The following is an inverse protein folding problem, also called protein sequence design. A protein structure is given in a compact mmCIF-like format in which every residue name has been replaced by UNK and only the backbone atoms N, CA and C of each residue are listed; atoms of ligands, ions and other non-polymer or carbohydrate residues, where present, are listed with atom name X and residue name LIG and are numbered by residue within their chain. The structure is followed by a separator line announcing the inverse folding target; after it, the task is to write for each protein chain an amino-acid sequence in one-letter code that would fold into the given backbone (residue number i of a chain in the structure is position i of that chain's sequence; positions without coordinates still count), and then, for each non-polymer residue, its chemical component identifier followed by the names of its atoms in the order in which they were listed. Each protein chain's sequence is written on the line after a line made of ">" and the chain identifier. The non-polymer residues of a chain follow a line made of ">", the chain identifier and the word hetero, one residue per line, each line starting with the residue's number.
data_IF_598038043645
#
_entry.id   IF_598038043645
#
_cell.length_a   1.000
_cell.length_b   1.000
_cell.length_c   1.000
_cell.angle_alpha   90.00
_cell.angle_beta   90.00
_cell.angle_gamma   90.00
#
_symmetry.space_group_name_H-M   'P 1'
#
loop_
_entity.id
_entity.type
_entity.pdbx_description
1 polymer ?
#
# COMPACT_ATOMS: atom_id res chain seq x y z
N UNK A 1 15.71 11.79 3.45
CA UNK A 1 14.41 10.50 3.09
C UNK A 1 14.37 10.81 1.62
N UNK A 2 13.92 9.44 1.37
CA UNK A 2 13.65 9.30 -0.19
C UNK A 2 12.03 9.15 -0.57
N UNK A 3 11.67 9.40 -1.56
CA UNK A 3 10.48 9.62 -2.28
C UNK A 3 10.19 9.13 -4.31
N UNK A 4 9.45 8.64 -4.18
CA UNK A 4 9.07 8.21 -5.81
C UNK A 4 9.25 9.96 -6.73
N UNK A 5 10.02 9.17 -7.79
CA UNK A 5 9.94 9.91 -9.16
C UNK A 5 8.68 10.75 -9.47
N UNK A 6 8.20 11.83 -9.63
CA UNK A 6 6.75 12.30 -9.42
C UNK A 6 5.22 11.87 -8.79
N UNK A 7 6.20 12.17 -7.17
CA UNK A 7 5.04 11.92 -6.15
C UNK A 7 5.03 10.21 -5.88
N UNK A 8 3.82 10.21 -4.87
CA UNK A 8 2.74 9.24 -4.83
C UNK A 8 2.07 8.28 -6.04
N UNK A 9 1.81 9.01 -7.01
CA UNK A 9 1.25 8.48 -8.32
C UNK A 9 3.03 7.41 -8.99
N UNK A 10 4.30 7.89 -8.39
CA UNK A 10 4.81 7.05 -9.05
C UNK A 10 5.15 5.62 -8.59
N UNK A 11 4.46 5.31 -7.18
CA UNK A 11 4.66 4.19 -6.63
C UNK A 11 3.80 2.87 -7.69
N UNK A 12 3.10 3.33 -8.68
CA UNK A 12 2.24 2.65 -9.59
C UNK A 12 3.17 1.50 -10.52
N UNK A 13 4.20 2.54 -10.95
CA UNK A 13 5.15 1.85 -11.50
C UNK A 13 4.84 1.20 -13.02
N UNK A 14 5.11 0.04 -13.19
CA UNK A 14 4.46 -0.37 -14.45
C UNK A 14 3.43 -0.52 -14.65
N UNK A 15 2.34 -0.45 -13.76
CA UNK A 15 0.90 -0.29 -14.01
C UNK A 15 0.28 1.06 -14.52
N UNK A 16 0.93 1.91 -14.72
CA UNK A 16 1.16 3.25 -14.70
C UNK A 16 1.21 4.42 -13.54
N UNK A 17 0.02 5.24 -13.49
CA UNK A 17 0.62 6.66 -12.67
C UNK A 17 -0.81 6.72 -11.76
N UNK A 18 -1.78 5.88 -11.32
CA UNK A 18 -2.90 6.41 -10.64
C UNK A 18 -4.19 5.10 -10.91
N UNK A 19 -4.74 5.34 -10.18
CA UNK A 19 -6.16 4.28 -9.55
C UNK A 19 -6.90 3.94 -10.79
N UNK A 20 -7.07 4.61 -11.90
CA UNK A 20 -7.52 4.61 -13.31
C UNK A 20 -7.13 2.97 -14.06
N UNK A 21 -5.32 2.76 -13.69
CA UNK A 21 -4.88 1.93 -14.36
C UNK A 21 -4.36 0.66 -13.62
N UNK A 22 -4.91 1.09 -12.34
CA UNK A 22 -4.86 0.02 -11.13
C UNK A 22 -5.15 -1.39 -11.20
N UNK A 23 -4.90 -2.49 -11.51
CA UNK A 23 -5.73 -3.51 -11.57
C UNK A 23 -6.17 -3.72 -12.83
N UNK A 24 -5.16 -3.54 -14.15
CA UNK A 24 -5.10 -3.54 -15.21
C UNK A 24 -3.88 -4.10 -15.75
N UNK A 25 -3.69 -5.78 -16.42
CA UNK A 25 -2.92 -5.73 -16.49
C UNK A 25 -2.04 -5.70 -18.11
N UNK A 26 -0.60 -5.36 -18.34
CA UNK A 26 -0.13 -4.52 -19.21
C UNK A 26 0.94 -3.43 -18.82
N UNK A 27 2.07 -3.50 -19.84
CA UNK A 27 2.61 -1.96 -19.16
C UNK A 27 2.19 -0.87 -19.98
N UNK A 28 1.68 -0.17 -18.73
CA UNK A 28 1.16 1.47 -19.02
C UNK A 28 2.31 2.65 -17.91
N UNK A 29 3.43 1.98 -17.66
CA UNK A 29 4.70 2.92 -16.84
C UNK A 29 5.76 2.39 -17.13
N UNK A 30 6.43 3.17 -16.52
CA UNK A 30 8.03 2.83 -16.28
C UNK A 30 8.37 2.37 -14.95
N UNK A 31 9.48 1.50 -14.57
CA UNK A 31 9.25 1.17 -13.00
C UNK A 31 9.94 2.15 -12.24
N UNK A 32 9.25 2.41 -10.92
CA UNK A 32 9.87 2.86 -9.86
C UNK A 32 10.41 3.88 -9.53
N UNK A 33 10.95 4.65 -9.59
CA UNK A 33 12.22 5.18 -9.20
C UNK A 33 12.84 6.15 -8.32
N UNK A 34 13.31 5.78 -7.23
CA UNK A 34 13.34 6.56 -6.02
C UNK A 34 14.60 7.96 -6.07
N UNK A 35 14.39 9.08 -4.83
CA UNK A 35 15.52 10.05 -5.36
C UNK A 35 15.30 10.60 -4.13
N UNK A 36 16.39 11.17 -3.26
CA UNK A 36 16.54 11.58 -2.50
C UNK A 36 15.55 12.80 -2.50
N UNK A 37 14.76 13.53 -1.53
CA UNK A 37 14.25 14.89 -1.04
C UNK A 37 14.49 15.04 0.43
N UNK A 38 13.90 16.52 0.36
CA UNK A 38 14.11 17.83 1.41
C UNK A 38 15.53 18.77 1.69
N UNK A 39 15.63 19.36 2.64
CA UNK A 39 16.26 20.78 1.98
C UNK A 39 17.90 19.99 2.20
N UNK A 40 18.33 19.08 2.56
CA UNK A 40 19.71 19.06 2.81
C UNK A 40 20.21 17.32 1.97
N UNK A 41 19.24 17.57 0.63
CA UNK A 41 19.37 16.38 -0.15
C UNK A 41 19.76 17.31 -1.51
N UNK A 42 20.02 16.07 -2.86
CA UNK A 42 19.99 16.80 -3.73
C UNK A 42 18.89 17.19 -4.69
N UNK A 43 17.73 17.13 -3.63
CA UNK A 43 16.49 17.81 -4.37
C UNK A 43 16.12 18.32 -2.95
N UNK A 44 16.57 19.74 -2.86
CA UNK A 44 16.53 20.72 -1.89
C UNK A 44 14.70 21.41 -1.99
N UNK A 45 14.50 21.50 -2.85
CA UNK A 45 13.13 22.14 -3.12
C UNK A 45 11.79 21.25 -3.01
N UNK A 46 12.10 19.85 -3.46
CA UNK A 46 11.11 18.71 -2.94
C UNK A 46 10.72 18.08 -1.94
N UNK A 47 9.77 18.38 -1.55
CA UNK A 47 8.94 18.18 -0.51
C UNK A 47 8.72 16.41 -0.48
N UNK A 48 8.31 15.33 0.66
CA UNK A 48 7.13 14.29 0.83
C UNK A 48 5.94 14.25 0.59
N UNK A 49 5.44 15.30 0.70
CA UNK A 49 4.13 15.63 0.67
C UNK A 49 3.70 17.30 0.82
N UNK A 50 2.85 17.94 0.02
CA UNK A 50 2.72 19.31 -0.18
C UNK A 50 2.35 19.69 1.03
N UNK A 51 3.02 20.88 1.47
CA UNK A 51 2.59 21.90 2.76
C UNK A 51 1.01 21.81 2.52
N UNK A 52 0.05 21.87 3.77
CA UNK A 52 -1.69 22.04 4.07
C UNK A 52 -1.11 23.38 4.96
N UNK A 53 -1.57 24.83 4.12
CA UNK A 53 -1.54 25.85 4.74
C UNK A 53 -3.07 26.38 4.80
N UNK A 54 -4.41 25.74 4.18
CA UNK A 54 -5.58 25.91 4.57
C UNK A 54 -6.76 25.50 5.61
N UNK A 55 -5.60 25.03 6.85
CA UNK A 55 -6.09 24.95 8.32
C UNK A 55 -6.73 25.63 9.16
N UNK A 56 -7.97 26.59 8.53
CA UNK A 56 -8.61 27.19 9.37
C UNK A 56 -10.07 26.81 9.88
N UNK A 57 -9.87 26.52 11.62
CA UNK A 57 -10.87 26.09 12.03
C UNK A 57 -12.02 26.65 12.77
N UNK A 58 -12.65 27.44 12.40
CA UNK A 58 -13.90 28.31 12.67
C UNK A 58 -14.32 27.17 14.16
N UNK A 59 -15.20 27.95 15.14
CA UNK A 59 -15.86 27.49 15.81
C UNK A 59 -16.58 28.66 16.64
N UNK A 60 -18.21 27.93 16.07
CA UNK A 60 -18.94 29.86 16.32
C UNK A 60 -20.17 28.24 17.05
N UNK A 61 -20.63 29.51 17.82
CA UNK A 61 -21.76 29.30 19.26
C UNK A 61 -22.92 30.40 18.99
N UNK A 62 -23.97 29.50 18.82
CA UNK A 62 -25.42 30.19 19.71
C UNK A 62 -25.76 29.82 20.68
N UNK A 63 -26.47 31.09 21.09
CA UNK A 63 -27.78 30.75 22.56
C UNK A 63 -28.76 31.70 21.78
N UNK A 64 -29.86 31.27 22.02
CA UNK A 64 -31.07 31.95 22.37
C UNK A 64 -31.96 31.70 22.63
N UNK A 65 -32.58 32.58 23.51
CA UNK A 65 -33.97 32.58 24.37
C UNK A 65 -35.08 32.88 23.23
N UNK A 66 -35.61 31.61 23.25
CA UNK A 66 -36.85 31.83 22.45
C UNK A 66 -38.04 31.90 22.62
N UNK A 67 -39.31 33.13 22.35
CA UNK A 67 -40.01 33.21 22.85
C UNK A 67 -41.96 32.33 22.87
N UNK A 68 -41.06 31.33 23.07
CA UNK A 68 -42.02 30.24 22.84
C UNK A 68 -42.29 29.83 24.16
N UNK A 69 -43.41 29.74 24.95
CA UNK A 69 -44.18 29.67 26.62
C UNK A 69 -43.75 30.75 27.41
N UNK A 70 -43.12 31.78 27.20
CA UNK A 70 -42.50 32.62 28.29
C UNK A 70 -41.61 33.25 27.84
N UNK A 71 -41.22 34.47 28.80
CA UNK A 71 -40.04 34.93 28.47
C UNK A 71 -38.98 33.96 29.27
N UNK A 72 -37.65 33.58 28.73
CA UNK A 72 -36.58 32.86 28.98
C UNK A 72 -36.87 31.14 29.20
N UNK A 73 -38.36 31.30 29.48
CA UNK A 73 -38.56 29.68 29.62
C UNK A 73 -38.10 28.48 28.59
N UNK A 74 -37.94 28.92 27.22
CA UNK A 74 -37.21 28.09 25.96
C UNK A 74 -35.97 28.52 25.75
N UNK A 75 -34.82 28.02 25.83
CA UNK A 75 -33.62 28.38 25.37
C UNK A 75 -33.22 27.03 24.13
N UNK A 76 -32.51 28.01 22.97
CA UNK A 76 -31.81 27.13 22.04
C UNK A 76 -30.02 27.19 21.91
N UNK A 77 -29.93 26.39 22.04
CA UNK A 77 -27.84 26.54 21.71
C UNK A 77 -27.73 25.80 20.81
N UNK A 78 -26.92 26.08 20.26
CA UNK A 78 -26.20 25.34 18.96
C UNK A 78 -24.85 25.94 18.85
N UNK A 79 -23.59 24.60 18.53
CA UNK A 79 -22.14 24.94 17.88
C UNK A 79 -22.11 24.05 16.96
N UNK A 80 -21.26 24.44 16.33
CA UNK A 80 -20.10 24.14 15.34
C UNK A 80 -19.29 24.31 15.32
N UNK A 81 -17.79 23.63 15.03
CA UNK A 81 -16.81 23.72 15.24
C UNK A 81 -15.85 22.54 14.34
N UNK A 82 -14.24 23.18 14.19
CA UNK A 82 -13.15 22.13 13.19
C UNK A 82 -12.67 21.78 14.49
N UNK A 83 -12.24 20.76 14.55
CA UNK A 83 -11.35 19.95 14.80
C UNK A 83 -10.18 19.92 14.04
N UNK A 84 -8.71 20.03 13.51
CA UNK A 84 -8.10 19.30 12.78
C UNK A 84 -7.10 18.75 14.05
N UNK A 85 -7.04 17.05 13.72
CA UNK A 85 -6.39 16.09 13.65
C UNK A 85 -4.71 16.43 13.48
N UNK A 86 -4.08 16.12 14.56
CA UNK A 86 -2.47 16.02 14.38
C UNK A 86 -2.46 14.88 13.28
N UNK A 87 -1.46 15.05 12.45
CA UNK A 87 -0.67 13.65 11.86
C UNK A 87 -0.25 12.92 12.35
N UNK A 88 -0.81 11.30 12.09
CA UNK A 88 -0.84 9.96 12.71
C UNK A 88 0.03 9.14 11.77
N UNK A 89 1.03 9.57 11.15
CA UNK A 89 1.67 8.95 9.98
C UNK A 89 2.10 7.52 10.11
N UNK A 90 1.01 6.71 10.62
CA UNK A 90 1.49 5.10 10.89
C UNK A 90 2.46 4.94 12.00
N UNK A 91 2.41 5.61 12.99
CA UNK A 91 3.76 5.19 13.95
C UNK A 91 3.94 7.06 14.70
N UNK A 92 3.45 7.83 13.86
CA UNK A 92 3.73 9.22 14.93
C UNK A 92 4.81 9.78 13.99
N UNK A 93 5.84 10.99 14.72
CA UNK A 93 6.76 11.18 13.65
C UNK A 93 7.98 10.40 13.35
N UNK A 94 7.89 9.41 14.30
CA UNK A 94 9.36 8.35 14.09
C UNK A 94 8.37 7.24 12.88
N UNK A 95 7.49 7.31 12.16
CA UNK A 95 6.52 6.26 11.41
C UNK A 95 7.12 7.21 9.87
N UNK A 96 6.95 7.92 10.15
CA UNK A 96 8.00 9.30 8.55
C UNK A 96 9.15 8.88 8.64
N UNK A 97 9.77 8.88 9.26
CA UNK A 97 11.45 8.18 9.61
C UNK A 97 11.81 6.48 8.86
N UNK A 98 11.35 6.65 9.71
CA UNK A 98 11.47 4.84 9.29
C UNK A 98 10.56 4.77 7.77
N UNK A 99 9.48 5.27 7.69
CA UNK A 99 8.56 4.56 6.37
C UNK A 99 9.33 5.23 4.91
N UNK A 100 10.04 6.92 4.99
CA UNK A 100 11.03 7.14 3.99
C UNK A 100 12.19 7.04 4.35
N UNK A 101 13.21 6.64 5.06
CA UNK A 101 14.12 5.77 5.14
C UNK A 101 13.70 4.35 4.79
N UNK A 102 13.21 3.81 4.39
CA UNK A 102 13.02 2.36 4.39
C UNK A 102 13.00 2.27 3.11
N UNK A 103 12.78 2.93 2.27
CA UNK A 103 12.75 3.08 0.53
C UNK A 103 14.24 2.00 0.08
N UNK A 104 13.70 1.61 -1.19
CA UNK A 104 14.63 0.45 -2.01
C UNK A 104 15.89 1.19 -1.70
N UNK A 105 16.99 0.47 -1.76
CA UNK A 105 18.84 1.21 -1.79
C UNK A 105 19.07 2.11 -0.86
N UNK A 106 17.90 2.52 -0.02
CA UNK A 106 18.49 3.74 1.21
C UNK A 106 18.95 3.40 2.26
N UNK A 107 18.28 1.51 2.52
CA UNK A 107 18.95 1.11 3.76
C UNK A 107 20.22 0.12 3.10
N UNK A 108 21.49 -0.52 3.81
CA UNK A 108 22.78 -0.96 3.72
C UNK A 108 22.57 -1.83 4.86
N UNK A 109 22.22 -3.64 4.87
CA UNK A 109 22.96 -4.18 5.77
C UNK A 109 24.26 -4.37 5.57
N UNK A 110 25.42 -4.56 5.91
CA UNK A 110 26.72 -5.19 5.77
C UNK A 110 26.14 -6.30 6.53
N UNK A 111 26.11 -7.17 6.27
CA UNK A 111 26.01 -8.73 7.01
C UNK A 111 27.65 -9.38 6.72
N UNK A 112 27.90 -8.80 7.56
CA UNK A 112 29.48 -9.58 7.69
C UNK A 112 29.35 -10.60 8.74
N UNK A 113 29.84 -12.17 8.00
CA UNK A 113 29.45 -13.45 9.16
C UNK A 113 30.35 -13.13 9.66
N UNK A 114 30.04 -13.16 11.04
CA UNK A 114 30.85 -13.21 12.45
C UNK A 114 31.79 -14.17 12.31
N UNK A 115 31.93 -14.98 11.43
CA UNK A 115 32.97 -16.33 10.99
C UNK A 115 34.49 -16.19 10.72
N UNK A 116 34.53 -14.52 10.11
CA UNK A 116 35.64 -14.24 9.68
C UNK A 116 36.39 -13.40 10.85
N UNK A 117 37.15 -14.00 11.36
CA UNK A 117 38.36 -12.86 12.42
C UNK A 117 38.56 -11.36 11.36
N UNK A 118 39.08 -11.53 10.54
CA UNK A 118 39.19 -10.06 10.03
C UNK A 118 38.28 -8.93 9.96
N UNK A 119 36.68 -9.34 10.08
CA UNK A 119 35.48 -8.61 10.25
C UNK A 119 35.18 -7.82 11.62
N UNK A 120 35.91 -8.50 12.36
CA UNK A 120 35.74 -8.22 14.15
C UNK A 120 36.81 -7.38 14.68
N UNK A 121 38.21 -7.38 13.32
CA UNK A 121 39.21 -6.56 13.95
C UNK A 121 38.97 -4.82 13.78
N UNK A 122 38.90 -4.21 14.71
CA UNK A 122 38.46 -2.69 15.00
C UNK A 122 39.40 -1.64 14.41
N UNK A 123 40.82 -2.57 14.15
CA UNK A 123 41.63 -2.10 13.74
C UNK A 123 41.76 -1.36 12.35
N UNK A 124 41.15 -2.11 11.03
CA UNK A 124 40.86 -2.13 10.15
C UNK A 124 39.73 -1.13 9.49
N UNK A 125 38.88 -0.71 10.62
CA UNK A 125 37.58 0.16 10.14
C UNK A 125 37.87 1.20 9.64
N UNK A 126 37.26 1.60 8.70
CA UNK A 126 37.38 2.90 7.60
C UNK A 126 36.03 3.55 8.34
N UNK A 127 36.33 4.36 9.26
CA UNK A 127 35.25 5.47 9.30
C UNK A 127 35.48 6.99 9.11
N UNK A 128 34.90 7.63 7.98
CA UNK A 128 33.24 7.25 7.79
C UNK A 128 33.19 6.07 6.98
N UNK A 129 32.33 5.15 6.84
CA UNK A 129 32.00 4.35 5.56
C UNK A 129 31.81 4.99 4.57
N UNK A 130 32.25 4.59 3.76
CA UNK A 130 32.11 5.43 2.16
C UNK A 130 30.86 5.18 2.01
N UNK A 131 30.25 6.68 1.38
CA UNK A 131 28.65 6.68 0.75
C UNK A 131 28.54 6.14 -0.43
N UNK A 132 27.97 5.10 -0.82
CA UNK A 132 27.91 3.77 -1.48
C UNK A 132 27.23 4.78 -3.14
N UNK A 133 26.61 5.74 -2.63
CA UNK A 133 25.76 6.65 -4.23
C UNK A 133 25.88 8.05 -3.63
N UNK A 134 27.71 8.54 -3.57
CA UNK A 134 27.90 9.69 -3.68
C UNK A 134 27.71 10.99 -4.59
N UNK A 135 27.10 10.52 -5.74
CA UNK A 135 26.23 11.33 -6.06
C UNK A 135 24.82 11.35 -5.73
N UNK A 136 24.28 11.07 -4.91
CA UNK A 136 23.09 11.17 -4.39
C UNK A 136 21.78 10.24 -5.43
N UNK A 137 22.54 9.49 -6.42
CA UNK A 137 21.36 8.83 -7.30
C UNK A 137 20.97 6.99 -6.86
N UNK A 138 19.90 7.09 -6.71
CA UNK A 138 19.10 5.72 -6.01
C UNK A 138 19.37 4.58 -7.46
N UNK A 139 20.00 3.71 -7.55
CA UNK A 139 19.71 2.75 -8.45
C UNK A 139 18.08 2.21 -8.16
N UNK A 140 17.82 2.01 -9.72
CA UNK A 140 16.59 1.34 -9.68
C UNK A 140 16.53 -0.25 -9.52
N UNK A 141 15.55 -0.67 -8.65
CA UNK A 141 14.93 -2.05 -8.53
C UNK A 141 14.72 -2.74 -9.91
N UNK A 142 15.72 -3.34 -10.08
CA UNK A 142 14.99 -4.11 -11.19
C UNK A 142 14.00 -5.39 -11.12
N UNK A 143 13.00 -5.46 -12.40
CA UNK A 143 11.30 -5.94 -12.56
C UNK A 143 11.50 -7.53 -11.80
N UNK A 144 13.34 -8.29 -11.61
CA UNK A 144 13.13 -9.52 -11.08
C UNK A 144 13.25 -9.56 -9.32
N UNK A 145 13.36 -8.32 -8.90
CA UNK A 145 13.45 -8.10 -7.83
C UNK A 145 12.09 -7.87 -6.54
N UNK A 146 11.38 -8.75 -6.85
CA UNK A 146 9.78 -8.42 -6.20
C UNK A 146 9.73 -8.80 -4.47
N UNK A 147 10.63 -8.40 -4.15
CA UNK A 147 10.13 -8.89 -2.67
C UNK A 147 10.74 -7.50 -1.51
N UNK A 148 11.05 -6.38 -2.31
CA UNK A 148 11.26 -5.26 -2.35
C UNK A 148 9.55 -4.30 -1.59
N UNK A 149 9.86 -3.70 -0.73
CA UNK A 149 8.79 -3.05 -0.11
C UNK A 149 8.79 -1.35 -0.16
N UNK A 150 7.85 -0.46 -0.12
CA UNK A 150 8.22 1.03 -0.24
C UNK A 150 6.85 1.30 0.23
N UNK A 151 6.86 2.24 1.43
CA UNK A 151 5.95 2.74 1.56
C UNK A 151 5.88 4.23 1.55
N UNK A 152 4.70 5.07 1.06
CA UNK A 152 4.94 6.28 0.81
C UNK A 152 4.05 7.08 1.07
N UNK A 153 3.46 8.39 1.71
CA UNK A 153 2.32 9.01 1.74
C UNK A 153 2.02 10.13 0.38
N UNK A 154 0.97 10.24 0.14
CA UNK A 154 0.67 10.83 -0.59
C UNK A 154 1.09 12.11 -1.07
N UNK A 155 1.32 12.46 -1.85
CA UNK A 155 2.01 14.23 -2.01
C UNK A 155 1.15 14.75 -1.88
N UNK A 156 -0.80 15.03 -2.29
CA UNK A 156 -1.40 15.60 -2.30
C UNK A 156 -2.23 15.38 -1.09
N UNK A 157 -1.27 14.60 0.55
CA UNK A 157 -2.26 14.84 1.54
C UNK A 157 -2.33 15.82 2.06
N UNK A 158 -3.63 16.02 2.46
CA UNK A 158 -4.44 17.01 3.64
C UNK A 158 -4.22 17.14 4.96
N UNK A 159 -4.82 18.21 5.86
CA UNK A 159 -4.50 17.77 7.42
C UNK A 159 -6.25 17.14 7.76
N UNK A 160 -6.27 15.82 8.09
CA UNK A 160 -7.65 15.09 8.65
C UNK A 160 -8.02 16.41 9.50
N UNK A 161 -9.41 16.24 9.34
CA UNK A 161 -10.34 17.08 10.37
C UNK A 161 -11.47 16.46 10.52
N UNK A 162 -11.96 16.83 11.90
CA UNK A 162 -13.62 16.68 12.54
C UNK A 162 -14.18 17.39 12.58
N UNK A 163 -15.43 17.73 11.96
CA UNK A 163 -16.67 18.60 12.32
C UNK A 163 -17.43 17.90 13.56
N UNK A 164 -17.28 19.15 14.33
CA UNK A 164 -18.37 18.76 15.35
C UNK A 164 -19.70 19.52 15.61
N UNK A 165 -20.96 18.95 15.47
CA UNK A 165 -22.35 19.95 15.51
C UNK A 165 -23.03 19.64 16.98
N UNK A 166 -23.30 20.37 17.80
CA UNK A 166 -24.66 20.19 18.69
C UNK A 166 -25.67 21.31 18.44
N UNK A 167 -26.92 20.74 18.85
CA UNK A 167 -28.24 21.13 19.02
C UNK A 167 -28.50 20.67 20.47
N UNK A 168 -29.37 22.17 21.01
CA UNK A 168 -29.43 21.77 22.22
C UNK A 168 -31.35 22.52 22.54
N UNK A 169 -32.03 22.18 23.12
CA UNK A 169 -33.21 22.23 23.29
C UNK A 169 -33.56 22.14 24.75
N UNK A 170 -33.73 23.51 25.73
CA UNK A 170 -33.85 23.35 26.56
C UNK A 170 -35.05 24.05 27.56
N UNK A 171 -36.24 23.41 28.05
CA UNK A 171 -37.35 24.44 28.46
C UNK A 171 -37.84 23.52 29.49
N UNK A 172 -38.33 25.09 30.02
CA UNK A 172 -39.56 24.75 31.55
C UNK A 172 -40.73 24.13 31.18
N UNK A 173 -41.18 23.23 31.53
CA UNK A 173 -42.44 22.43 31.32
C UNK A 173 -42.89 22.60 32.75
N UNK A 174 -42.87 22.64 33.60
CA UNK A 174 -43.49 23.00 34.99
C UNK A 174 -42.64 23.45 36.24
N UNK A 175 -43.16 24.24 36.80
CA UNK A 175 -42.57 25.27 38.10
C UNK A 175 -41.86 24.29 38.79
N UNK A 176 -40.19 24.54 38.45
CA UNK A 176 -39.24 23.80 39.42
C UNK A 176 -38.73 22.17 38.54
N UNK A 177 -39.34 22.40 36.76
CA UNK A 177 -39.07 21.20 36.06
C UNK A 177 -38.41 21.76 34.76
N UNK A 178 -37.49 21.24 34.97
CA UNK A 178 -37.03 21.55 33.32
C UNK A 178 -36.80 20.05 32.58
N UNK A 179 -36.87 20.34 31.23
CA UNK A 179 -37.07 19.15 29.87
C UNK A 179 -35.79 19.00 29.26
N UNK A 180 -34.94 18.63 28.79
CA UNK A 180 -33.49 19.43 27.70
C UNK A 180 -33.80 18.18 26.51
N UNK A 181 -33.56 18.66 25.63
CA UNK A 181 -33.10 17.25 24.26
C UNK A 181 -32.23 17.63 23.54
N UNK A 182 -31.02 17.09 23.37
CA UNK A 182 -29.59 17.16 23.13
C UNK A 182 -28.98 16.05 21.82
N UNK A 183 -28.71 17.06 20.77
CA UNK A 183 -28.14 16.11 19.62
C UNK A 183 -27.16 16.35 19.25
N UNK A 184 -25.89 15.53 19.29
CA UNK A 184 -24.69 15.77 19.03
C UNK A 184 -24.05 15.15 17.76
N UNK A 185 -23.29 15.75 16.87
CA UNK A 185 -22.84 14.81 15.85
C UNK A 185 -21.41 14.89 15.36
N UNK A 186 -21.12 14.24 14.91
CA UNK A 186 -19.28 14.47 14.72
C UNK A 186 -19.58 13.65 12.63
N UNK A 187 -18.21 14.87 12.00
CA UNK A 187 -17.87 13.92 10.51
C UNK A 187 -16.40 14.17 10.91
N UNK A 188 -15.63 12.86 10.16
CA UNK A 188 -14.55 12.67 10.08
C UNK A 188 -14.42 13.22 8.62
N UNK A 189 -13.48 14.43 7.98
CA UNK A 189 -13.20 14.42 6.32
C UNK A 189 -11.61 14.52 6.09
N UNK A 190 -11.41 13.25 5.12
CA UNK A 190 -9.62 13.51 4.79
C UNK A 190 -8.70 13.01 5.63
N UNK A 191 -9.88 11.69 6.24
CA UNK A 191 -8.69 10.72 7.11
C UNK A 191 -7.80 10.00 6.68
N UNK A 192 -6.66 9.66 7.41
CA UNK A 192 -5.52 9.18 7.10
C UNK A 192 -6.16 7.72 6.71
N UNK A 193 -5.50 6.91 5.74
CA UNK A 193 -5.53 5.66 5.55
C UNK A 193 -4.68 4.87 4.85
N UNK A 194 -4.69 3.65 4.86
CA UNK A 194 -3.19 2.72 4.40
C UNK A 194 -3.66 2.56 3.18
N UNK A 195 -3.14 2.22 1.97
CA UNK A 195 -3.57 1.47 0.85
C UNK A 195 -2.20 0.37 0.41
N UNK A 196 -3.09 -0.71 0.34
CA UNK A 196 -1.82 -1.53 -0.47
C UNK A 196 -1.95 -2.02 -1.57
N UNK A 197 -0.61 -1.10 -2.90
CA UNK A 197 -0.76 -0.94 -4.20
C UNK A 197 -0.80 -2.96 -4.70
N UNK A 198 0.12 -3.47 -3.91
CA UNK A 198 1.29 -4.63 -4.33
C UNK A 198 0.10 -5.87 -4.09
N UNK A 199 -1.49 -5.62 -4.22
CA UNK A 199 -2.14 -6.71 -3.39
C UNK A 199 -2.65 -7.80 -5.03
N UNK A 200 -2.59 -9.01 -4.88
CA UNK A 200 -2.36 -9.71 -6.26
C UNK A 200 -3.68 -9.91 -7.20
N UNK A 201 -3.67 -9.12 -8.16
CA UNK A 201 -4.97 -9.17 -9.48
C UNK A 201 -5.41 -10.88 -9.10
N UNK A 202 -6.61 -11.05 -9.33
CA UNK A 202 -7.05 -12.73 -9.65
C UNK A 202 -8.18 -12.60 -10.56
N UNK A 203 -9.01 -11.97 -10.55
CA UNK A 203 -10.16 -11.70 -10.84
C UNK A 203 -10.13 -10.94 -12.27
N UNK A 204 -8.98 -9.72 -12.81
CA UNK A 204 -9.37 -9.31 -13.86
C UNK A 204 -8.49 -9.68 -14.69
N UNK A 205 -7.67 -10.64 -14.20
CA UNK A 205 -6.67 -11.27 -15.19
C UNK A 205 -7.15 -12.66 -15.55
N UNK A 206 -7.80 -13.10 -15.15
CA UNK A 206 -8.55 -14.79 -15.52
C UNK A 206 -7.64 -15.61 -14.98
N UNK A 207 -7.24 -15.50 -13.86
CA UNK A 207 -6.72 -16.43 -12.56
C UNK A 207 -7.76 -17.45 -11.99
N UNK A 208 -8.30 -16.50 -11.57
CA UNK A 208 -9.45 -16.91 -10.86
C UNK A 208 -10.51 -17.55 -11.35
N UNK A 209 -10.70 -17.36 -12.86
CA UNK A 209 -11.49 -18.22 -13.25
C UNK A 209 -10.97 -19.93 -13.54
N UNK A 210 -9.16 -19.91 -14.29
CA UNK A 210 -8.47 -20.34 -14.62
C UNK A 210 -8.30 -21.21 -13.06
N UNK A 211 -8.21 -20.61 -12.01
CA UNK A 211 -8.18 -21.70 -10.05
C UNK A 211 -8.87 -22.38 -10.20
N UNK A 212 -10.71 -22.02 -10.63
CA UNK A 212 -11.98 -22.67 -10.33
C UNK A 212 -11.73 -23.73 -11.44
N UNK A 213 -11.57 -23.89 -12.48
CA UNK A 213 -11.15 -24.42 -13.85
C UNK A 213 -10.36 -25.58 -13.33
N UNK A 214 -9.28 -25.02 -12.68
CA UNK A 214 -8.61 -25.96 -11.93
C UNK A 214 -8.86 -27.03 -11.26
N UNK A 215 -9.51 -26.84 -10.14
CA UNK A 215 -10.18 -27.28 -8.44
C UNK A 215 -11.26 -28.08 -8.98
N UNK A 216 -11.97 -27.67 -9.79
CA UNK A 216 -13.12 -28.22 -10.75
C UNK A 216 -12.74 -29.51 -11.18
N UNK A 217 -11.46 -30.08 -11.68
CA UNK A 217 -10.84 -31.08 -12.24
C UNK A 217 -10.28 -30.81 -14.20
N UNK A 218 -11.06 -29.76 -14.19
CA UNK A 218 -10.97 -29.04 -15.63
C UNK A 218 -9.20 -28.47 -15.89
N UNK A 219 -9.30 -27.82 -17.17
CA UNK A 219 -8.00 -27.97 -17.83
C UNK A 219 -7.89 -26.07 -17.98
N UNK A 220 -7.17 -25.62 -17.29
CA UNK A 220 -7.60 -23.64 -17.91
C UNK A 220 -6.14 -23.25 -18.71
N UNK A 221 -6.32 -23.32 -20.08
CA UNK A 221 -5.22 -22.96 -21.19
C UNK A 221 -4.37 -22.10 -20.58
N UNK A 222 -4.43 -20.91 -19.56
CA UNK A 222 -3.52 -19.96 -18.69
C UNK A 222 -2.54 -21.13 -18.13
N UNK A 223 -2.73 -22.21 -17.38
CA UNK A 223 -1.64 -22.78 -16.70
C UNK A 223 -1.04 -23.65 -17.88
N UNK A 224 -1.04 -23.83 -18.98
CA UNK A 224 -1.00 -24.35 -19.97
C UNK A 224 0.17 -23.64 -20.40
N UNK A 225 -0.32 -22.32 -20.81
CA UNK A 225 0.64 -21.44 -21.19
C UNK A 225 1.87 -21.22 -20.32
N UNK A 226 1.15 -20.93 -19.06
CA UNK A 226 2.13 -20.38 -18.29
C UNK A 226 3.70 -22.21 -17.82
N UNK A 227 2.91 -22.84 -17.91
CA UNK A 227 3.82 -24.10 -17.21
C UNK A 227 4.29 -25.13 -18.90
N UNK A 228 4.21 -24.52 -19.93
CA UNK A 228 4.42 -25.00 -21.34
C UNK A 228 5.77 -25.26 -21.52
N UNK A 229 6.24 -26.57 -21.74
CA UNK A 229 7.83 -27.38 -21.49
C UNK A 229 8.30 -26.72 -20.61
N UNK A 230 7.98 -26.88 -19.50
CA UNK A 230 8.57 -26.93 -17.89
C UNK A 230 8.42 -28.25 -17.37
N UNK A 231 9.13 -28.66 -16.74
CA UNK A 231 9.14 -30.11 -16.00
C UNK A 231 9.15 -29.75 -14.38
N UNK A 232 7.84 -30.52 -14.35
CA UNK A 232 7.54 -30.43 -12.90
C UNK A 232 8.04 -31.32 -12.05
N UNK A 233 9.13 -31.09 -10.88
CA UNK A 233 9.04 -32.05 -9.86
C UNK A 233 8.33 -33.17 -9.72
N UNK A 234 8.23 -34.60 -9.83
CA UNK A 234 7.60 -35.31 -9.44
C UNK A 234 6.30 -35.75 -9.80
N UNK A 235 6.41 -35.07 -11.20
CA UNK A 235 4.85 -35.08 -12.44
C UNK A 235 5.67 -35.09 -13.59
N UNK A 236 6.53 -34.31 -14.14
CA UNK A 236 6.43 -34.68 -15.52
C UNK A 236 6.57 -33.29 -16.13
N UNK A 237 6.89 -33.19 -17.74
CA UNK A 237 7.30 -32.09 -18.13
C UNK A 237 5.78 -31.72 -19.01
N UNK A 238 4.58 -30.54 -18.72
CA UNK A 238 4.22 -30.19 -19.40
C UNK A 238 3.61 -29.76 -20.64
N UNK A 239 3.18 -30.36 -21.57
CA UNK A 239 2.83 -29.99 -23.06
C UNK A 239 1.42 -29.97 -23.66
N UNK A 240 0.99 -29.59 -22.57
CA UNK A 240 -0.76 -29.53 -22.39
C UNK A 240 -1.61 -30.58 -24.01
N UNK A 241 -0.98 -31.80 -23.22
CA UNK A 241 -1.72 -32.57 -24.51
C UNK A 241 -1.78 -34.02 -23.12
N UNK A 242 -0.61 -34.84 -23.29
CA UNK A 242 -0.79 -35.94 -22.47
C UNK A 242 -0.34 -35.16 -20.55
N UNK A 243 0.15 -33.85 -20.04
CA UNK A 243 -0.22 -33.10 -18.87
C UNK A 243 -0.13 -31.93 -19.42
N UNK A 244 -1.42 -31.41 -18.63
CA UNK A 244 -2.04 -29.82 -19.11
C UNK A 244 -1.05 -29.69 -17.62
N UNK A 245 -1.14 -28.32 -17.47
CA UNK A 245 -0.43 -27.14 -16.34
C UNK A 245 -1.19 -27.29 -15.54
N UNK A 246 -2.80 -27.75 -15.79
CA UNK A 246 -4.12 -27.70 -14.36
C UNK A 246 -4.01 -29.18 -14.19
N UNK A 247 -3.52 -30.34 -14.99
CA UNK A 247 -2.83 -31.51 -13.92
C UNK A 247 -1.78 -31.53 -13.05
N UNK A 248 -0.84 -30.94 -13.63
CA UNK A 248 0.50 -30.30 -13.04
C UNK A 248 0.54 -29.56 -11.84
N UNK A 249 0.01 -28.93 -11.34
CA UNK A 249 -0.54 -27.78 -10.20
C UNK A 249 -1.50 -28.28 -9.22
N UNK A 250 -2.66 -29.26 -10.08
CA UNK A 250 -3.17 -30.62 -9.18
C UNK A 250 -2.05 -31.71 -8.23
N UNK A 251 -1.41 -32.12 -9.07
CA UNK A 251 -0.18 -33.46 -8.45
C UNK A 251 0.87 -32.92 -7.49
N UNK A 252 1.55 -31.39 -8.07
CA UNK A 252 2.80 -30.61 -7.76
C UNK A 252 2.59 -30.40 -6.34
N UNK A 253 3.82 -30.84 -5.53
CA UNK A 253 3.50 -30.67 -3.87
C UNK A 253 3.70 -29.14 -3.51
N UNK A 254 4.50 -28.38 -4.40
CA UNK A 254 4.09 -27.12 -4.13
C UNK A 254 3.64 -26.08 -4.43
N UNK A 255 2.24 -26.76 -5.13
CA UNK A 255 0.81 -26.13 -5.77
C UNK A 255 -0.45 -26.75 -5.14
N UNK A 256 -0.85 -27.96 -4.81
CA UNK A 256 -1.79 -28.31 -4.73
C UNK A 256 -2.62 -28.16 -3.47
N UNK A 257 -1.74 -27.69 -2.41
CA UNK A 257 -2.52 -27.03 -1.21
C UNK A 257 -2.97 -25.76 -1.58
N UNK A 258 -2.58 -24.90 -2.15
CA UNK A 258 -3.41 -23.94 -2.52
C UNK A 258 -4.54 -23.95 -3.17
N UNK A 259 -4.49 -25.19 -4.09
CA UNK A 259 -6.08 -25.47 -5.04
C UNK A 259 -6.72 -26.28 -4.31
N UNK A 260 -6.38 -27.26 -3.48
CA UNK A 260 -7.33 -27.88 -2.14
C UNK A 260 -8.18 -27.05 -1.36
N UNK A 261 -7.16 -25.86 -0.62
CA UNK A 261 -7.66 -24.90 0.23
C UNK A 261 -8.11 -23.87 -0.28
N UNK A 262 -8.54 -23.46 -1.38
CA UNK A 262 -9.17 -22.87 -2.73
C UNK A 262 -8.60 -20.88 -2.33
N UNK A 263 -6.97 -21.49 -2.12
CA UNK A 263 -6.23 -20.24 -1.68
C UNK A 263 -5.67 -19.70 -2.93
N UNK A 264 -6.22 -18.76 -3.29
CA UNK A 264 -6.00 -18.55 -4.84
C UNK A 264 -5.23 -16.96 -4.85
N UNK A 265 -4.87 -16.72 -3.62
CA UNK A 265 -3.78 -15.38 -3.70
C UNK A 265 -2.51 -15.90 -3.59
N UNK A 266 -2.46 -17.39 -2.59
CA UNK A 266 -1.46 -18.09 -2.66
C UNK A 266 -0.45 -18.73 -3.93
N UNK A 267 -1.40 -19.07 -4.37
CA UNK A 267 -0.93 -19.48 -6.20
C UNK A 267 -0.49 -18.30 -6.84
N UNK A 268 -1.34 -17.33 -6.87
CA UNK A 268 -0.54 -15.66 -7.55
C UNK A 268 0.70 -15.44 -6.79
N UNK A 269 0.60 -15.60 -5.80
CA UNK A 269 2.07 -14.90 -4.89
C UNK A 269 3.23 -16.60 -5.60
N UNK A 270 2.46 -17.38 -5.41
CA UNK A 270 3.58 -18.55 -5.70
C UNK A 270 4.09 -18.30 -7.41
N UNK A 271 3.03 -17.90 -8.66
CA UNK A 271 3.53 -17.86 -9.44
C UNK A 271 4.19 -16.42 -9.90
N UNK A 272 4.05 -15.53 -9.36
CA UNK A 272 4.78 -14.46 -9.07
C UNK A 272 6.22 -14.05 -8.56
N UNK A 273 6.40 -14.90 -7.55
CA UNK A 273 7.54 -14.52 -6.61
C UNK A 273 8.79 -16.18 -6.65
N UNK A 274 7.84 -17.24 -7.30
CA UNK A 274 9.06 -18.51 -7.61
C UNK A 274 10.14 -18.35 -8.72
N UNK A 275 10.75 -18.55 -8.61
CA UNK A 275 12.43 -18.33 -9.34
C UNK A 275 12.56 -20.14 -9.81
N UNK A 276 12.08 -21.17 -9.07
CA UNK A 276 12.66 -22.48 -8.87
C UNK A 276 12.84 -23.03 -10.68
N UNK A 277 11.42 -22.50 -11.16
CA UNK A 277 11.68 -22.99 -12.60
C UNK A 277 12.20 -22.34 -13.65
N UNK A 278 12.37 -21.08 -13.16
CA UNK A 278 13.08 -20.86 -14.89
C UNK A 278 14.32 -19.30 -13.91
N UNK A 279 14.79 -20.01 -12.98
CA UNK A 279 16.44 -19.00 -12.31
C UNK A 279 15.69 -17.75 -11.90
N UNK A 280 14.49 -17.24 -12.34
CA UNK A 280 14.28 -15.48 -12.13
C UNK A 280 12.95 -15.27 -11.72
N UNK A 281 12.62 -14.89 -10.43
CA UNK A 281 11.47 -14.26 -10.10
C UNK A 281 10.50 -13.65 -10.95
N UNK A 282 9.14 -14.00 -11.06
CA UNK A 282 8.40 -13.18 -12.35
C UNK A 282 8.51 -14.08 -13.69
N UNK A 283 9.31 -15.40 -13.20
CA UNK A 283 10.07 -15.50 -14.73
C UNK A 283 8.71 -16.74 -15.01
N UNK A 284 8.10 -17.43 -14.41
CA UNK A 284 6.60 -18.00 -14.86
C UNK A 284 6.11 -17.01 -15.95
N UNK A 285 5.46 -16.35 -15.18
CA UNK A 285 4.33 -14.96 -16.27
C UNK A 285 5.36 -14.48 -17.48
N UNK A 286 6.37 -14.34 -17.04
CA UNK A 286 7.39 -13.59 -18.06
C UNK A 286 7.73 -14.68 -19.46
N UNK A 287 8.10 -15.78 -19.38
CA UNK A 287 8.15 -17.02 -20.44
C UNK A 287 6.55 -17.09 -20.88
N UNK A 288 5.25 -16.87 -20.23
CA UNK A 288 4.15 -16.81 -20.74
C UNK A 288 3.87 -15.85 -21.53
N UNK A 289 4.60 -14.83 -22.06
CA UNK A 289 4.55 -13.70 -22.21
C UNK A 289 3.34 -12.98 -21.59
N UNK A 290 2.72 -13.08 -20.16
CA UNK A 290 2.18 -12.05 -19.64
C UNK A 290 2.95 -10.98 -18.85
N UNK A 291 2.36 -9.71 -19.15
CA UNK A 291 2.81 -8.53 -18.38
C UNK A 291 3.47 -8.97 -16.87
N UNK A 292 4.53 -7.81 -16.95
CA UNK A 292 5.12 -7.77 -15.44
C UNK A 292 4.03 -7.27 -14.75
N UNK A 293 2.71 -6.84 -14.67
CA UNK A 293 2.06 -6.45 -13.54
C UNK A 293 0.51 -7.67 -13.62
N UNK A 294 0.74 -8.90 -14.29
CA UNK A 294 -0.22 -9.85 -14.25
C UNK A 294 -0.74 -9.92 -12.85
N UNK A 295 0.09 -10.34 -12.21
CA UNK A 295 -0.53 -10.65 -10.53
C UNK A 295 -0.29 -8.71 -10.09
#
# INVERSE_FOLDING_TARGET
>A
MAAPIGGSDGLFGLSGRGFADWYKPGVRGELTKVEFVGKHSPQPNKKLYQNDWNNFGPAVGLSWSLPWGGKDKTVLRAGYGWAFAGRFAAGGGLGVDVNVGLAPSTNQFANHPSTRNEDVDLRNIVIPIPERNPDGVLPVVPVTERNQGFTVYDSRMVTPYIQNFNIELQREIAKDLTMEVRYIGSKGTKLEGTVYLNNPMVEENGLLEAFRTTVAGGNASLFDRIFSGLNVPGVGTVNGTTLTGSQALRQFAGTRTFLANGNVQGLADYLNQNSSFTGEVGGLLRRAGLPENFI
#
